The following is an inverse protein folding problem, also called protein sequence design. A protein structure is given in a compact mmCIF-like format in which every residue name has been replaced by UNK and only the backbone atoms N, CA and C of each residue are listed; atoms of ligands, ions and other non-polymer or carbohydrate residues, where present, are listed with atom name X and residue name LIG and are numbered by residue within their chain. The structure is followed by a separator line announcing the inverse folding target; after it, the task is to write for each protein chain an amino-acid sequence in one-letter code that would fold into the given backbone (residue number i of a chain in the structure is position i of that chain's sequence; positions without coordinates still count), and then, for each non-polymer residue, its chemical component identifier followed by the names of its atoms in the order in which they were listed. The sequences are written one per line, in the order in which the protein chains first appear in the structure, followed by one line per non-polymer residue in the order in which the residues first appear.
data_IF_444378069077
#
_entry.id   IF_444378069077
#
_cell.length_a   1.000
_cell.length_b   1.000
_cell.length_c   1.000
_cell.angle_alpha   90.00
_cell.angle_beta   90.00
_cell.angle_gamma   90.00
#
_symmetry.space_group_name_H-M   'P 1'
#
loop_
_entity.id
_entity.type
_entity.pdbx_description
1 polymer ?
#
# COMPACT_ATOMS: atom_id res chain seq x y z
N UNK A 1 -38.13 -15.19 14.47
CA UNK A 1 -37.97 -15.60 15.69
C UNK A 1 -37.32 -16.91 15.93
N UNK A 2 -36.96 -17.63 17.07
CA UNK A 2 -36.06 -16.61 18.11
C UNK A 2 -35.02 -16.69 18.08
N UNK A 3 -33.90 -16.02 17.62
CA UNK A 3 -33.12 -15.46 18.70
C UNK A 3 -32.53 -16.06 19.77
N UNK A 4 -31.08 -16.28 19.78
CA UNK A 4 -29.96 -16.84 21.23
C UNK A 4 -29.48 -15.32 21.39
N UNK A 5 -29.53 -14.88 22.74
CA UNK A 5 -28.70 -13.93 23.32
C UNK A 5 -27.75 -14.61 24.26
N UNK A 6 -26.46 -13.99 23.66
CA UNK A 6 -25.48 -14.41 24.96
C UNK A 6 -25.47 -13.72 26.25
N UNK A 7 -24.84 -13.97 26.97
CA UNK A 7 -24.60 -13.36 28.71
C UNK A 7 -23.57 -12.44 28.53
N UNK A 8 -23.70 -11.37 28.95
CA UNK A 8 -21.99 -10.63 29.41
C UNK A 8 -21.47 -11.30 30.79
N UNK A 9 -19.95 -11.63 30.99
CA UNK A 9 -19.29 -11.81 31.43
C UNK A 9 -18.78 -10.65 32.56
N UNK A 10 -18.88 -10.95 33.90
CA UNK A 10 -18.76 -10.00 34.90
C UNK A 10 -17.27 -10.26 35.08
N UNK A 11 -16.55 -9.22 35.49
CA UNK A 11 -15.12 -9.49 36.43
C UNK A 11 -15.27 -8.85 37.98
N UNK A 12 -15.30 -10.23 38.26
CA UNK A 12 -14.95 -10.35 39.90
C UNK A 12 -13.88 -9.57 40.88
N UNK A 13 -14.36 -8.34 41.34
CA UNK A 13 -13.08 -7.71 42.29
C UNK A 13 -12.94 -8.45 43.29
N UNK A 14 -12.00 -9.12 43.34
CA UNK A 14 -11.15 -9.45 44.76
C UNK A 14 -10.06 -8.61 45.14
N UNK A 15 -10.47 -8.07 46.26
CA UNK A 15 -9.55 -7.59 47.52
C UNK A 15 -9.01 -8.11 48.39
N UNK A 16 -7.82 -8.41 48.50
CA UNK A 16 -7.27 -8.12 50.37
C UNK A 16 -6.28 -8.33 50.58
N UNK A 17 -5.92 -7.37 51.73
CA UNK A 17 -5.51 -6.84 52.42
C UNK A 17 -3.65 -7.78 53.13
N UNK A 18 -2.47 -6.78 53.45
CA UNK A 18 -2.05 -6.88 54.48
C UNK A 18 -1.05 -8.36 54.86
N UNK A 19 0.26 -7.96 55.19
CA UNK A 19 0.65 -8.82 56.23
C UNK A 19 2.27 -8.48 56.34
N UNK A 20 3.40 -7.94 57.09
CA UNK A 20 4.40 -7.26 57.10
C UNK A 20 5.31 -9.17 57.81
N UNK A 21 7.03 -8.75 57.49
CA UNK A 21 8.15 -9.08 58.17
C UNK A 21 9.10 -8.58 57.34
N UNK A 22 10.10 -8.05 57.62
CA UNK A 22 11.19 -7.43 58.34
C UNK A 22 12.12 -8.57 57.87
N UNK A 23 13.50 -8.25 57.74
CA UNK A 23 14.87 -7.29 58.32
C UNK A 23 15.98 -7.25 57.36
N UNK A 24 16.21 -5.99 57.52
CA UNK A 24 18.10 -5.75 57.53
C UNK A 24 18.70 -5.81 56.63
N UNK A 25 19.68 -5.35 55.96
CA UNK A 25 20.88 -4.48 56.53
C UNK A 25 21.33 -2.81 55.51
N UNK A 26 21.61 -2.31 56.11
CA UNK A 26 21.97 -1.42 55.72
C UNK A 26 23.18 -1.01 54.74
N UNK A 27 23.36 0.56 54.27
CA UNK A 27 24.68 1.20 53.97
C UNK A 27 24.37 2.39 53.61
N UNK A 28 25.17 3.51 54.86
CA UNK A 28 25.32 4.74 54.63
C UNK A 28 27.16 4.86 53.95
N UNK A 29 27.65 5.51 53.49
CA UNK A 29 27.71 6.82 52.94
C UNK A 29 29.15 7.39 52.68
N UNK A 30 29.24 8.57 52.02
CA UNK A 30 30.25 9.23 51.30
C UNK A 30 31.51 9.42 51.40
N UNK A 31 31.62 10.01 50.54
CA UNK A 31 33.44 11.17 50.01
C UNK A 31 34.18 10.33 49.27
N UNK A 32 34.37 11.39 48.22
CA UNK A 32 35.49 12.22 47.74
C UNK A 32 36.89 11.68 46.81
N UNK A 33 36.61 12.35 45.72
CA UNK A 33 37.63 12.96 44.83
C UNK A 33 39.49 11.77 44.64
N UNK A 34 39.71 11.45 43.87
CA UNK A 34 41.31 11.57 42.90
C UNK A 34 41.19 12.06 41.63
N UNK A 35 41.87 13.05 40.88
CA UNK A 35 42.14 12.77 39.73
C UNK A 35 43.54 12.05 39.24
N UNK A 36 44.10 11.82 38.30
CA UNK A 36 45.18 10.92 37.95
C UNK A 36 44.93 11.57 36.23
N UNK A 37 46.29 12.06 35.80
CA UNK A 37 46.60 12.61 34.46
C UNK A 37 46.93 11.44 33.46
N UNK A 38 46.98 11.00 32.78
CA UNK A 38 47.90 10.36 31.61
C UNK A 38 48.23 11.05 30.43
N UNK A 39 49.78 11.07 30.38
CA UNK A 39 50.61 11.98 28.99
C UNK A 39 50.39 10.97 28.08
N UNK A 40 50.18 11.95 26.58
CA UNK A 40 51.01 11.74 25.47
C UNK A 40 52.29 11.38 25.71
N UNK A 41 52.35 10.22 24.66
CA UNK A 41 53.36 10.48 23.32
C UNK A 41 53.91 8.71 22.67
N UNK A 42 53.57 9.14 21.49
CA UNK A 42 53.77 8.51 20.51
C UNK A 42 54.71 7.37 20.10
N UNK A 43 54.13 6.47 19.42
CA UNK A 43 54.81 6.12 18.39
C UNK A 43 53.94 5.55 16.94
N UNK A 44 54.72 5.85 15.77
CA UNK A 44 54.06 5.98 14.25
C UNK A 44 54.41 4.34 14.02
N UNK A 45 53.71 3.93 12.76
CA UNK A 45 53.83 3.00 11.81
C UNK A 45 53.70 1.35 12.26
N UNK A 46 52.29 1.19 12.02
CA UNK A 46 52.14 -0.33 11.90
C UNK A 46 50.97 -0.21 10.85
N UNK A 47 50.94 -0.50 9.62
CA UNK A 47 49.81 -1.02 8.42
C UNK A 47 48.46 -0.08 8.35
N UNK A 48 48.59 0.50 7.63
CA UNK A 48 47.54 0.77 6.70
C UNK A 48 47.22 0.10 5.65
N UNK A 49 46.58 -0.75 5.84
CA UNK A 49 45.89 -1.98 5.37
C UNK A 49 44.83 -2.54 6.05
N UNK A 50 43.97 -2.15 6.17
CA UNK A 50 42.23 -2.72 6.94
C UNK A 50 41.68 -2.14 6.70
N UNK A 51 41.61 -1.19 6.13
CA UNK A 51 40.09 -0.55 5.45
C UNK A 51 39.56 0.53 4.58
N UNK A 52 39.32 -0.33 3.52
CA UNK A 52 39.10 -0.11 1.99
C UNK A 52 38.11 -1.44 1.69
N UNK A 53 37.19 -1.84 2.55
CA UNK A 53 36.26 -3.16 2.36
C UNK A 53 34.80 -2.59 3.12
N UNK A 54 34.09 -1.04 2.54
CA UNK A 54 33.26 -0.22 3.04
C UNK A 54 32.61 0.06 1.57
N UNK A 55 31.55 -0.01 1.47
CA UNK A 55 30.21 -0.19 0.41
C UNK A 55 31.28 0.45 -0.93
N UNK A 56 31.53 -0.78 -1.47
CA UNK A 56 31.61 -0.91 -2.77
C UNK A 56 30.14 -0.76 -3.11
N UNK A 57 29.48 0.05 -3.79
CA UNK A 57 28.24 0.55 -4.50
C UNK A 57 28.59 -0.65 -5.63
N UNK A 58 27.98 -1.81 -5.65
CA UNK A 58 28.21 -2.40 -7.21
C UNK A 58 27.64 -1.41 -8.01
N UNK A 59 28.29 -1.24 -8.89
CA UNK A 59 27.95 -0.66 -10.12
C UNK A 59 27.68 -2.00 -10.81
N UNK A 60 25.94 -2.08 -10.93
CA UNK A 60 25.31 -3.59 -11.55
C UNK A 60 25.74 -3.10 -12.80
N UNK A 61 26.33 -3.97 -13.61
CA UNK A 61 26.54 -3.51 -15.06
C UNK A 61 25.08 -3.62 -15.72
N UNK A 62 24.46 -3.05 -16.29
CA UNK A 62 23.16 -2.99 -16.87
C UNK A 62 23.41 -4.48 -17.77
N UNK A 63 22.71 -5.56 -16.79
CA UNK A 63 22.58 -6.76 -17.52
C UNK A 63 21.33 -6.75 -18.85
N UNK A 64 22.10 -6.89 -20.02
CA UNK A 64 21.24 -6.96 -20.77
C UNK A 64 19.59 -7.66 -20.20
N UNK A 65 18.96 -6.84 -20.98
CA UNK A 65 17.11 -7.33 -21.06
C UNK A 65 17.47 -8.97 -21.97
N UNK A 66 16.38 -9.72 -20.92
CA UNK A 66 16.33 -10.97 -21.54
C UNK A 66 15.76 -11.02 -23.41
N UNK A 67 16.42 -11.81 -23.73
CA UNK A 67 15.62 -11.85 -24.66
C UNK A 67 14.05 -12.28 -24.95
N UNK A 68 13.71 -13.01 -23.74
CA UNK A 68 12.38 -13.67 -23.50
C UNK A 68 11.88 -12.57 -23.14
N UNK A 69 12.32 -11.54 -22.24
CA UNK A 69 11.52 -10.27 -21.62
C UNK A 69 11.92 -9.25 -22.65
N UNK A 70 12.61 -8.93 -23.49
CA UNK A 70 12.56 -7.69 -24.52
C UNK A 70 10.73 -7.53 -25.16
N UNK A 71 10.42 -6.27 -25.19
CA UNK A 71 9.69 -5.88 -26.10
C UNK A 71 10.40 -4.21 -26.63
N UNK A 72 9.97 -4.33 -28.14
CA UNK A 72 10.40 -3.12 -28.61
C UNK A 72 9.10 -2.06 -28.95
N UNK A 73 9.17 -0.80 -28.41
CA UNK A 73 7.89 0.15 -28.77
C UNK A 73 8.85 1.37 -29.03
N UNK A 74 8.61 2.34 -30.08
CA UNK A 74 8.88 3.36 -30.65
C UNK A 74 10.57 2.86 -30.87
N UNK A 75 11.18 4.39 -30.79
CA UNK A 75 12.61 4.22 -30.90
C UNK A 75 13.82 3.31 -29.45
N UNK A 76 12.65 2.34 -28.68
CA UNK A 76 13.42 1.70 -26.94
C UNK A 76 12.94 0.96 -27.34
N UNK A 77 14.01 -0.08 -26.26
CA UNK A 77 13.63 -1.47 -25.39
C UNK A 77 13.78 -1.56 -24.23
N UNK A 78 12.73 -1.74 -24.02
CA UNK A 78 11.82 -2.37 -23.01
C UNK A 78 11.86 -4.24 -21.96
N UNK A 79 12.39 -4.06 -21.13
CA UNK A 79 12.08 -5.22 -20.37
C UNK A 79 10.59 -5.41 -20.02
N UNK A 80 10.38 -6.53 -19.99
CA UNK A 80 9.12 -6.12 -20.08
C UNK A 80 8.33 -8.05 -19.41
N UNK A 81 9.65 -8.18 -18.90
CA UNK A 81 9.01 -9.10 -17.42
C UNK A 81 9.78 -8.55 -16.01
N UNK A 82 7.78 -9.09 -14.95
CA UNK A 82 8.11 -8.55 -13.82
C UNK A 82 9.57 -9.21 -12.86
N UNK A 83 10.53 -8.57 -12.29
CA UNK A 83 11.73 -8.68 -11.99
C UNK A 83 11.22 -8.90 -10.30
N UNK A 84 11.70 -9.92 -9.56
CA UNK A 84 11.58 -10.20 -8.20
C UNK A 84 12.59 -9.34 -7.36
N UNK A 85 12.69 -7.90 -7.11
CA UNK A 85 13.15 -7.00 -6.26
C UNK A 85 14.54 -8.33 -4.91
N UNK A 86 14.26 -9.02 -4.42
CA UNK A 86 15.05 -9.58 -3.47
C UNK A 86 16.33 -10.20 -4.79
N UNK A 87 15.91 -10.44 -5.96
CA UNK A 87 16.88 -11.34 -6.64
C UNK A 87 16.06 -11.15 -8.07
N UNK A 88 17.12 -10.09 -9.13
CA UNK A 88 16.55 -9.57 -9.79
C UNK A 88 17.26 -10.93 -11.24
N UNK A 89 17.46 -12.40 -10.78
CA UNK A 89 17.61 -12.89 -11.67
C UNK A 89 16.21 -13.64 -11.58
N UNK A 90 15.56 -13.95 -10.95
CA UNK A 90 14.33 -14.05 -10.98
C UNK A 90 13.21 -13.19 -11.35
N UNK A 91 12.73 -13.73 -12.76
CA UNK A 91 11.72 -12.83 -13.21
C UNK A 91 10.11 -13.75 -13.98
N UNK A 92 9.50 -13.02 -13.96
CA UNK A 92 8.17 -13.88 -14.29
C UNK A 92 8.12 -13.48 -16.19
N UNK A 93 6.82 -14.49 -16.59
CA UNK A 93 6.38 -14.16 -18.17
C UNK A 93 6.13 -12.95 -18.67
N UNK A 94 6.73 -12.79 -19.06
CA UNK A 94 7.05 -11.33 -20.61
C UNK A 94 5.41 -11.11 -20.69
N UNK A 95 4.81 -9.94 -19.93
CA UNK A 95 3.51 -9.19 -20.56
C UNK A 95 3.69 -9.19 -22.59
N UNK A 96 2.32 -8.78 -23.02
CA UNK A 96 2.50 -8.79 -24.66
C UNK A 96 2.53 -7.32 -24.29
N UNK A 97 3.28 -7.23 -25.31
CA UNK A 97 4.39 -5.92 -26.20
C UNK A 97 3.20 -5.10 -26.65
N UNK A 98 1.94 -5.55 -27.04
CA UNK A 98 0.99 -4.33 -27.46
C UNK A 98 -0.13 -3.74 -26.46
N UNK A 99 0.55 -4.01 -25.23
CA UNK A 99 0.32 -3.26 -23.83
C UNK A 99 1.02 -2.06 -23.26
N UNK A 100 2.21 -1.75 -24.22
CA UNK A 100 3.08 -1.01 -24.09
C UNK A 100 2.74 0.40 -24.61
N UNK A 101 1.59 0.85 -25.75
CA UNK A 101 0.67 2.07 -26.14
C UNK A 101 0.20 2.87 -24.90
N UNK A 102 -0.96 1.69 -24.23
CA UNK A 102 -1.34 2.02 -23.00
C UNK A 102 -0.39 2.57 -21.51
N UNK A 103 0.63 1.78 -21.52
CA UNK A 103 1.31 2.25 -20.87
C UNK A 103 1.90 3.42 -20.46
N UNK A 104 2.29 3.67 -21.66
CA UNK A 104 2.59 4.86 -22.46
C UNK A 104 2.21 6.20 -22.04
N UNK A 105 1.02 5.73 -22.65
CA UNK A 105 -0.35 7.02 -22.43
C UNK A 105 -1.03 7.08 -21.15
N UNK A 106 -0.42 6.32 -19.79
CA UNK A 106 -0.86 6.56 -18.75
C UNK A 106 0.62 6.66 -17.84
N UNK A 107 2.03 7.40 -18.70
CA UNK A 107 3.33 7.62 -18.43
C UNK A 107 3.96 6.55 -17.48
N UNK A 108 3.25 5.42 -17.83
CA UNK A 108 3.94 3.94 -16.98
C UNK A 108 5.38 3.70 -17.66
N UNK A 109 5.82 4.01 -18.93
CA UNK A 109 6.85 3.79 -19.55
C UNK A 109 8.35 4.43 -19.91
N UNK A 110 7.58 5.62 -18.93
CA UNK A 110 8.68 7.18 -19.14
C UNK A 110 9.62 7.10 -18.17
N UNK A 111 9.83 6.69 -16.83
CA UNK A 111 10.42 6.31 -15.55
C UNK A 111 12.17 5.75 -15.81
N UNK A 112 11.73 4.82 -17.15
CA UNK A 112 12.39 3.37 -17.35
C UNK A 112 13.71 3.73 -18.09
N UNK A 113 13.81 5.16 -19.09
CA UNK A 113 14.70 6.09 -19.96
C UNK A 113 15.75 6.01 -19.24
N UNK A 114 15.44 6.66 -18.10
CA UNK A 114 16.92 6.77 -16.90
C UNK A 114 17.09 5.99 -15.74
N UNK A 115 17.68 4.68 -15.80
CA UNK A 115 18.26 4.06 -14.81
C UNK A 115 18.66 4.53 -13.48
N UNK A 116 18.86 6.26 -13.68
CA UNK A 116 19.82 6.78 -12.94
C UNK A 116 19.30 8.46 -13.61
N UNK A 117 18.41 9.36 -12.73
CA UNK A 117 17.89 10.39 -12.55
C UNK A 117 19.36 11.14 -11.40
N UNK A 118 20.38 11.83 -11.02
CA UNK A 118 20.58 12.10 -10.10
C UNK A 118 19.78 13.02 -9.43
N UNK A 119 19.52 12.90 -8.02
CA UNK A 119 18.29 13.72 -7.27
C UNK A 119 18.97 15.20 -7.69
N UNK A 120 18.71 15.58 -8.07
CA UNK A 120 17.80 17.38 -8.45
C UNK A 120 18.16 18.27 -7.79
N UNK A 121 17.70 17.77 -6.48
CA UNK A 121 17.40 18.87 -5.09
C UNK A 121 15.61 18.80 -5.42
N UNK A 122 15.09 18.66 -6.51
CA UNK A 122 13.36 19.04 -6.60
C UNK A 122 12.78 18.24 -5.78
N UNK A 123 13.12 16.90 -5.58
CA UNK A 123 12.22 15.58 -4.78
C UNK A 123 11.51 16.59 -3.73
N UNK A 124 12.23 17.59 -2.98
CA UNK A 124 11.19 18.46 -1.85
C UNK A 124 10.06 18.61 -2.05
N UNK A 125 10.45 19.64 -3.33
CA UNK A 125 8.84 20.46 -4.14
C UNK A 125 7.70 18.85 -4.27
N UNK A 126 8.47 18.36 -5.07
CA UNK A 126 7.48 16.88 -5.51
C UNK A 126 6.87 16.52 -4.62
N UNK A 127 7.49 15.96 -3.88
CA UNK A 127 6.51 15.68 -2.31
C UNK A 127 5.53 16.22 -1.78
N UNK A 128 5.52 17.99 -1.49
CA UNK A 128 5.27 18.66 -0.98
C UNK A 128 3.97 19.12 -1.95
N UNK A 129 4.12 19.40 -3.05
CA UNK A 129 3.11 19.82 -4.00
C UNK A 129 2.03 18.27 -4.15
N UNK A 130 2.10 17.22 -4.42
CA UNK A 130 1.71 16.20 -4.68
C UNK A 130 0.91 15.59 -3.41
N UNK A 131 0.87 15.71 -2.07
CA UNK A 131 0.80 15.87 -0.88
C UNK A 131 -0.07 16.68 -0.20
N UNK A 132 -0.22 17.97 -1.11
CA UNK A 132 -1.12 19.03 -0.44
C UNK A 132 -2.25 19.38 -0.66
N UNK A 133 -3.15 18.46 -1.71
CA UNK A 133 -4.34 18.34 -1.46
C UNK A 133 -4.92 16.78 -2.21
N UNK A 134 -4.50 15.88 -1.98
CA UNK A 134 -5.02 14.64 -2.90
C UNK A 134 -6.60 15.29 -3.29
N UNK A 135 -6.46 14.41 -4.55
CA UNK A 135 -7.85 14.35 -5.09
C UNK A 135 -8.94 12.98 -4.46
N UNK A 136 -9.82 13.20 -4.55
CA UNK A 136 -10.83 12.11 -3.95
C UNK A 136 -11.55 10.97 -5.09
N UNK A 137 -11.64 10.40 -5.48
CA UNK A 137 -11.57 9.30 -6.64
C UNK A 137 -12.20 8.24 -6.50
N UNK A 138 -13.75 7.89 -7.04
CA UNK A 138 -14.48 6.57 -6.85
C UNK A 138 -14.76 6.15 -7.84
N UNK A 139 -15.51 5.30 -8.37
CA UNK A 139 -15.92 4.52 -9.23
C UNK A 139 -17.15 3.67 -8.92
N UNK A 140 -17.95 3.43 -9.84
CA UNK A 140 -19.24 2.59 -9.43
C UNK A 140 -19.89 2.72 -10.94
N UNK A 141 -20.94 1.86 -10.77
CA UNK A 141 -22.01 1.11 -12.00
C UNK A 141 -23.45 1.60 -11.05
N UNK A 142 -24.21 1.47 -12.06
CA UNK A 142 -25.49 1.34 -11.13
C UNK A 142 -26.23 0.48 -10.05
N UNK A 143 -25.65 -0.55 -9.92
CA UNK A 143 -25.58 -1.48 -8.73
C UNK A 143 -25.31 -0.89 -7.82
N UNK A 144 -24.31 -0.01 -7.58
CA UNK A 144 -23.57 0.55 -6.09
C UNK A 144 -24.09 2.18 -6.35
N UNK A 145 -24.96 2.67 -6.46
CA UNK A 145 -25.22 3.40 -6.99
C UNK A 145 -25.85 4.56 -5.16
N UNK A 146 -26.33 3.59 -5.00
CA UNK A 146 -26.67 3.79 -3.69
C UNK A 146 -25.98 3.96 -2.50
N UNK A 147 -24.47 3.23 -2.42
CA UNK A 147 -23.61 3.06 -1.86
C UNK A 147 -22.96 4.40 -2.22
N UNK A 148 -22.50 4.89 -3.33
CA UNK A 148 -21.77 5.95 -4.03
C UNK A 148 -22.50 7.02 -3.68
N UNK A 149 -23.45 7.43 -3.76
CA UNK A 149 -23.86 8.44 -3.41
C UNK A 149 -23.97 8.91 -2.14
N UNK A 150 -24.18 7.73 -1.28
CA UNK A 150 -24.07 8.02 0.55
C UNK A 150 -22.46 8.32 0.73
N UNK A 151 -21.37 7.57 0.09
CA UNK A 151 -19.99 8.17 -0.43
C UNK A 151 -19.96 9.53 -0.67
N UNK A 152 -20.31 10.32 -1.27
CA UNK A 152 -20.16 11.60 -1.79
C UNK A 152 -21.24 12.16 -1.13
N UNK A 153 -21.95 12.05 -0.50
CA UNK A 153 -22.63 12.78 0.70
C UNK A 153 -21.70 12.85 2.14
N UNK A 154 -21.47 12.00 2.69
CA UNK A 154 -20.72 11.82 3.65
C UNK A 154 -18.69 12.68 3.54
N UNK A 155 -18.51 12.53 2.48
CA UNK A 155 -17.15 13.28 1.92
C UNK A 155 -17.83 14.82 1.59
N UNK A 156 -19.26 14.92 1.20
CA UNK A 156 -19.83 16.00 1.40
C UNK A 156 -19.54 16.77 2.75
N UNK A 157 -19.98 16.45 3.21
CA UNK A 157 -20.50 16.45 5.29
C UNK A 157 -19.10 16.17 6.02
N UNK A 158 -18.22 16.02 5.56
CA UNK A 158 -16.15 16.18 6.30
C UNK A 158 -16.03 17.04 5.72
N UNK A 159 -15.84 16.86 4.36
CA UNK A 159 -15.13 18.38 3.25
C UNK A 159 -15.76 18.76 2.26
N UNK A 160 -16.64 19.91 2.87
CA UNK A 160 -17.45 20.30 1.81
C UNK A 160 -16.29 21.14 0.47
N UNK A 161 -15.63 21.25 0.48
CA UNK A 161 -14.78 21.43 -0.24
C UNK A 161 -14.17 20.85 -1.23
N UNK A 162 -14.01 19.20 -1.05
CA UNK A 162 -13.42 18.40 -1.45
C UNK A 162 -13.15 18.33 -2.84
N UNK A 163 -12.34 18.27 -3.76
CA UNK A 163 -12.32 18.06 -4.84
C UNK A 163 -12.85 15.88 -5.52
N UNK A 164 -13.99 16.04 -6.16
CA UNK A 164 -13.98 14.46 -6.45
C UNK A 164 -14.53 14.16 -7.61
N UNK A 165 -13.44 13.26 -8.19
CA UNK A 165 -13.71 12.60 -9.80
C UNK A 165 -14.38 11.19 -9.46
N UNK A 166 -15.61 10.93 -9.75
CA UNK A 166 -16.79 9.89 -10.28
C UNK A 166 -16.51 9.09 -11.70
N UNK A 167 -16.11 8.14 -11.71
CA UNK A 167 -15.72 7.50 -12.98
C UNK A 167 -17.10 6.48 -12.94
N UNK A 168 -17.64 6.55 -14.31
CA UNK A 168 -18.52 5.72 -14.48
C UNK A 168 -18.63 4.60 -15.44
N UNK A 169 -19.57 3.70 -14.54
CA UNK A 169 -18.71 2.68 -15.01
C UNK A 169 -20.41 1.66 -15.70
N UNK A 170 -20.87 2.40 -15.96
CA UNK A 170 -21.78 2.00 -16.05
C UNK A 170 -23.48 2.32 -15.63
N UNK A 171 -23.95 3.62 -15.27
CA UNK A 171 -24.67 4.41 -14.31
C UNK A 171 -26.10 4.45 -15.85
N UNK A 172 -26.98 4.55 -15.04
CA UNK A 172 -28.31 4.72 -15.68
C UNK A 172 -28.48 6.34 -16.15
N UNK A 173 -29.37 6.55 -16.89
CA UNK A 173 -29.17 8.08 -17.99
C UNK A 173 -29.77 9.21 -16.72
N UNK A 174 -30.54 8.78 -15.83
CA UNK A 174 -31.51 9.63 -14.67
C UNK A 174 -30.47 9.57 -13.53
N UNK A 175 -29.36 8.54 -12.98
CA UNK A 175 -28.10 8.50 -12.16
C UNK A 175 -27.54 9.69 -12.83
N UNK A 176 -26.50 9.47 -13.85
CA UNK A 176 -25.84 10.32 -14.65
C UNK A 176 -26.16 12.16 -14.74
N UNK A 177 -27.69 12.28 -14.49
CA UNK A 177 -27.78 13.75 -14.83
C UNK A 177 -28.07 13.89 -13.40
N UNK A 178 -27.82 13.39 -11.99
CA UNK A 178 -27.91 13.72 -10.81
C UNK A 178 -26.44 14.28 -10.59
N UNK A 179 -25.80 13.09 -10.69
CA UNK A 179 -23.75 13.25 -10.51
C UNK A 179 -23.40 14.33 -11.21
N UNK A 180 -23.78 14.64 -12.36
CA UNK A 180 -23.02 15.99 -13.49
C UNK A 180 -23.63 17.20 -13.23
N UNK A 181 -24.74 17.16 -12.03
CA UNK A 181 -25.12 18.45 -11.46
C UNK A 181 -24.42 18.83 -10.09
N UNK A 182 -23.54 17.83 -9.39
CA UNK A 182 -23.24 18.25 -7.75
C UNK A 182 -22.29 19.12 -7.90
N UNK A 183 -21.75 19.97 -7.30
CA UNK A 183 -20.48 20.76 -6.78
C UNK A 183 -19.17 20.18 -6.38
N UNK A 184 -18.38 20.23 -6.92
CA UNK A 184 -16.65 20.25 -6.93
C UNK A 184 -16.61 18.34 -6.88
N UNK A 185 -17.51 17.91 -8.18
CA UNK A 185 -17.72 16.59 -9.02
C UNK A 185 -17.24 16.30 -10.28
N UNK A 186 -16.25 16.13 -10.59
CA UNK A 186 -15.95 15.97 -12.05
C UNK A 186 -16.50 14.60 -12.75
N UNK A 187 -17.43 14.50 -13.02
CA UNK A 187 -18.08 13.50 -13.79
C UNK A 187 -16.89 12.80 -14.46
N UNK A 188 -16.81 11.56 -14.85
CA UNK A 188 -15.69 10.90 -16.31
C UNK A 188 -16.02 9.47 -16.78
N UNK A 189 -16.59 9.35 -17.90
CA UNK A 189 -16.93 7.90 -18.55
C UNK A 189 -15.90 7.09 -18.48
N UNK A 190 -15.91 6.10 -17.95
CA UNK A 190 -14.76 4.99 -18.50
C UNK A 190 -14.76 4.39 -20.26
N UNK A 191 -13.45 4.64 -19.97
CA UNK A 191 -13.92 4.25 -22.00
C UNK A 191 -13.39 2.75 -22.10
N UNK A 192 -14.29 1.74 -21.96
CA UNK A 192 -14.28 0.29 -21.97
C UNK A 192 -13.45 -0.33 -23.58
N UNK A 193 -14.22 0.95 -24.57
CA UNK A 193 -13.58 0.33 -26.14
C UNK A 193 -12.22 0.13 -26.18
N UNK A 194 -11.28 1.74 -25.27
CA UNK A 194 -9.74 1.31 -24.79
C UNK A 194 -9.39 0.58 -24.58
N UNK A 195 -10.12 -0.48 -24.05
CA UNK A 195 -9.40 -1.84 -23.42
C UNK A 195 -10.17 -3.07 -23.75
N UNK A 196 -9.15 -4.34 -23.70
CA UNK A 196 -9.79 -5.47 -24.36
C UNK A 196 -11.28 -5.69 -23.40
N UNK A 197 -12.21 -6.48 -24.10
CA UNK A 197 -13.35 -6.66 -23.83
C UNK A 197 -13.82 -6.55 -22.63
N UNK A 198 -13.02 -8.21 -22.25
CA UNK A 198 -12.95 -8.11 -20.80
C UNK A 198 -13.00 -7.44 -19.71
N UNK A 199 -12.46 -6.15 -19.80
CA UNK A 199 -12.49 -4.82 -19.09
C UNK A 199 -13.95 -4.83 -18.64
N UNK A 200 -14.96 -5.08 -19.51
CA UNK A 200 -16.57 -5.21 -18.72
C UNK A 200 -17.01 -5.71 -17.65
N UNK A 201 -16.39 -7.14 -17.46
CA UNK A 201 -16.64 -8.06 -15.94
C UNK A 201 -15.68 -7.09 -15.36
N UNK A 202 -17.00 -6.14 -14.47
CA UNK A 202 -16.51 -5.55 -13.42
C UNK A 202 -16.19 -6.27 -12.42
N UNK A 203 -16.49 -6.99 -11.98
CA UNK A 203 -15.86 -8.10 -11.14
C UNK A 203 -14.77 -8.63 -10.86
N UNK A 204 -13.91 -8.74 -12.32
CA UNK A 204 -12.71 -8.43 -11.97
C UNK A 204 -11.35 -7.65 -11.69
N UNK A 205 -12.60 -6.11 -11.68
CA UNK A 205 -11.80 -4.62 -11.11
C UNK A 205 -10.38 -4.53 -12.08
N UNK A 206 -10.36 -4.55 -13.16
CA UNK A 206 -9.38 -4.02 -14.38
C UNK A 206 -9.46 -3.07 -14.67
N UNK A 207 -10.46 -2.47 -14.06
CA UNK A 207 -10.39 -0.87 -14.42
C UNK A 207 -9.82 0.29 -13.55
N UNK A 208 -9.84 -0.37 -12.12
CA UNK A 208 -8.85 0.20 -10.84
C UNK A 208 -7.81 0.91 -11.45
N UNK A 209 -6.71 -0.18 -11.61
CA UNK A 209 -5.40 0.05 -11.54
C UNK A 209 -5.05 1.06 -12.83
N UNK A 210 -5.96 1.37 -13.86
CA UNK A 210 -6.13 2.42 -15.25
C UNK A 210 -7.06 3.55 -14.60
N UNK A 211 -7.65 3.42 -13.71
CA UNK A 211 -8.20 4.98 -12.97
C UNK A 211 -7.49 5.24 -12.13
N UNK A 212 -6.23 4.73 -11.48
CA UNK A 212 -5.70 5.09 -10.42
C UNK A 212 -4.42 5.96 -11.25
N UNK A 213 -4.30 4.30 -12.46
CA UNK A 213 -3.00 5.31 -13.22
C UNK A 213 -3.20 6.66 -14.01
N UNK A 214 -4.54 6.70 -14.35
CA UNK A 214 -4.74 8.32 -14.97
C UNK A 214 -4.76 9.15 -14.33
N UNK A 215 -5.64 9.13 -13.12
CA UNK A 215 -5.90 10.66 -11.93
C UNK A 215 -4.52 10.68 -11.57
N UNK A 216 -3.58 9.80 -10.98
CA UNK A 216 -2.60 9.90 -10.11
C UNK A 216 -1.77 10.77 -11.38
N UNK A 217 -2.07 10.52 -12.71
CA UNK A 217 -0.81 11.03 -13.75
C UNK A 217 -1.22 12.30 -13.36
N UNK A 218 -2.07 12.57 -13.33
CA UNK A 218 -3.19 13.98 -13.66
C UNK A 218 -2.95 15.09 -12.29
N UNK A 219 -2.94 14.36 -11.19
CA UNK A 219 -3.43 15.15 -9.78
C UNK A 219 -1.84 14.77 -9.10
N UNK A 220 -0.73 13.67 -8.88
CA UNK A 220 0.16 13.80 -8.60
C UNK A 220 -0.17 12.97 -7.08
N UNK A 221 -1.43 13.04 -6.39
CA UNK A 221 -1.59 12.44 -5.40
C UNK A 221 -3.12 12.15 -5.13
N UNK A 222 -3.96 10.90 -5.13
CA UNK A 222 -5.16 10.29 -4.80
C UNK A 222 -5.41 9.38 -3.88
N UNK A 223 -6.81 10.03 -3.27
CA UNK A 223 -7.41 8.87 -2.58
C UNK A 223 -8.51 8.23 -3.40
N UNK A 224 -7.85 6.37 -3.81
CA UNK A 224 -8.93 5.63 -4.12
C UNK A 224 -9.96 5.24 -3.53
N UNK A 225 -11.11 5.05 -3.95
CA UNK A 225 -11.97 4.97 -3.01
C UNK A 225 -12.96 3.81 -3.39
N UNK A 226 -13.31 2.49 -3.46
CA UNK A 226 -14.36 1.65 -3.72
C UNK A 226 -15.19 2.06 -2.67
N UNK A 227 -17.44 2.41 -3.38
CA UNK A 227 -18.55 2.68 -2.40
C UNK A 227 -18.75 2.38 -1.39
N UNK A 228 -17.98 1.25 -0.86
CA UNK A 228 -18.40 0.46 0.38
C UNK A 228 -17.65 1.64 1.69
N UNK A 229 -16.73 2.38 1.16
CA UNK A 229 -16.03 3.31 2.22
C UNK A 229 -16.71 4.08 2.90
N UNK A 230 -16.67 4.28 4.38
CA UNK A 230 -17.75 5.02 5.02
C UNK A 230 -16.44 6.07 5.82
N UNK A 231 -16.32 7.10 5.95
CA UNK A 231 -15.42 8.12 6.61
C UNK A 231 -16.02 8.48 7.72
N UNK A 232 -15.38 8.52 8.62
CA UNK A 232 -15.64 8.70 10.56
C UNK A 232 -14.90 10.07 10.65
N UNK A 233 -13.52 10.42 10.16
CA UNK A 233 -13.27 11.32 10.26
C UNK A 233 -12.74 12.19 9.34
N UNK A 234 -12.15 13.95 9.33
CA UNK A 234 -12.22 14.87 8.20
C UNK A 234 -10.77 14.87 8.76
N UNK A 235 -9.64 14.50 9.35
CA UNK A 235 -8.29 14.93 9.49
C UNK A 235 -7.74 13.37 9.08
N UNK A 236 -7.50 13.56 8.37
CA UNK A 236 -6.00 12.49 6.97
C UNK A 236 -4.93 13.04 7.27
N UNK A 237 -4.22 14.14 7.64
CA UNK A 237 -3.19 14.61 7.96
C UNK A 237 -2.16 13.40 8.20
N UNK A 238 -2.63 13.20 9.18
CA UNK A 238 -1.27 11.53 9.98
C UNK A 238 -0.91 10.54 8.85
N UNK A 239 -1.84 10.16 7.84
CA UNK A 239 -1.70 9.24 6.57
C UNK A 239 -0.50 10.09 5.60
N UNK A 240 -0.83 11.38 5.40
CA UNK A 240 -0.10 12.13 4.61
C UNK A 240 1.51 12.19 5.68
N UNK A 241 1.55 12.14 6.42
CA UNK A 241 3.12 12.18 7.25
C UNK A 241 3.84 11.24 7.16
N UNK A 242 3.39 10.03 7.09
CA UNK A 242 3.45 8.51 7.08
C UNK A 242 4.80 9.01 5.08
N UNK A 243 4.48 9.67 4.57
CA UNK A 243 4.66 9.53 2.95
C UNK A 243 5.33 10.98 2.92
N UNK A 244 5.32 12.10 3.63
CA UNK A 244 5.75 13.58 3.77
C UNK A 244 7.42 13.64 4.52
N UNK A 245 7.35 12.64 5.22
CA UNK A 245 8.37 12.34 5.73
C UNK A 245 9.72 12.35 5.40
N UNK A 246 9.60 11.94 3.91
CA UNK A 246 10.61 11.95 2.98
C UNK A 246 11.17 13.10 2.60
N UNK A 247 10.67 14.07 2.33
CA UNK A 247 11.05 15.76 2.35
C UNK A 247 12.36 15.86 2.99
N UNK A 248 12.26 15.61 4.11
CA UNK A 248 13.45 16.10 5.32
C UNK A 248 14.73 14.84 5.91
N UNK A 249 14.31 13.85 5.14
CA UNK A 249 15.44 13.01 5.37
C UNK A 249 16.04 13.10 4.16
N UNK A 250 17.40 12.61 4.05
CA UNK A 250 18.14 12.44 3.04
C UNK A 250 18.17 11.01 2.93
N UNK A 251 17.95 10.16 1.51
CA UNK A 251 17.74 9.31 0.92
C UNK A 251 18.89 7.89 1.79
N UNK A 252 20.04 8.52 2.23
CA UNK A 252 21.37 8.22 2.58
C UNK A 252 20.73 7.75 4.43
N UNK A 253 19.64 8.57 4.99
CA UNK A 253 19.42 8.63 5.99
C UNK A 253 18.31 7.94 7.06
N UNK A 254 17.52 7.40 5.75
CA UNK A 254 16.64 6.22 6.00
C UNK A 254 17.06 5.35 7.06
N UNK A 255 16.55 5.10 8.05
CA UNK A 255 16.62 3.68 8.65
C UNK A 255 17.02 2.42 7.72
N UNK A 256 18.12 1.53 8.33
CA UNK A 256 18.61 -0.07 7.28
C UNK A 256 17.51 -0.92 7.86
N UNK A 257 16.84 -1.39 6.57
CA UNK A 257 16.19 -2.48 6.98
C UNK A 257 16.01 -3.13 7.68
N UNK A 258 15.49 -3.85 8.58
CA UNK A 258 16.12 -4.65 9.35
C UNK A 258 16.15 -5.83 8.84
N UNK A 259 16.84 -7.19 8.97
CA UNK A 259 16.45 -8.66 8.81
C UNK A 259 15.21 -9.25 8.61
N UNK A 260 15.00 -10.18 8.08
CA UNK A 260 13.47 -11.20 8.02
C UNK A 260 13.26 -11.34 9.40
N UNK A 261 14.01 -12.05 10.44
CA UNK A 261 13.54 -12.43 11.56
C UNK A 261 13.25 -10.97 12.96
N UNK A 262 14.03 -10.01 12.64
CA UNK A 262 13.74 -8.91 13.31
C UNK A 262 12.13 -8.00 12.98
N UNK A 263 11.89 -8.41 11.39
CA UNK A 263 10.63 -8.30 10.97
C UNK A 263 9.44 -9.30 11.31
N UNK A 264 9.98 -10.35 11.62
CA UNK A 264 9.14 -11.58 12.39
C UNK A 264 8.41 -11.47 13.38
N UNK A 265 9.70 -10.75 14.55
CA UNK A 265 9.38 -10.56 15.88
C UNK A 265 8.87 -9.63 15.93
N UNK A 266 9.09 -8.70 15.15
CA UNK A 266 8.16 -7.52 15.17
C UNK A 266 6.71 -7.96 14.45
N UNK A 267 6.30 -7.95 14.28
CA UNK A 267 4.52 -8.65 13.95
C UNK A 267 4.11 -9.74 14.96
N UNK A 268 5.10 -10.86 15.34
CA UNK A 268 4.54 -11.11 16.86
C UNK A 268 4.48 -10.54 17.85
N UNK A 269 4.93 -9.31 17.96
CA UNK A 269 4.58 -8.00 18.98
C UNK A 269 3.85 -6.79 18.92
N UNK A 270 3.58 -6.65 17.91
CA UNK A 270 2.80 -5.69 17.24
C UNK A 270 1.41 -6.06 17.20
N UNK A 271 0.22 -6.02 18.43
CA UNK A 271 -1.19 -6.09 18.18
C UNK A 271 -1.61 -5.42 16.75
N UNK A 272 -2.73 -6.42 16.29
CA UNK A 272 -3.09 -5.58 15.23
C UNK A 272 -4.19 -4.45 15.58
N UNK A 273 -4.18 -3.74 13.91
CA UNK A 273 -4.33 -2.63 14.01
C UNK A 273 -5.70 -1.95 14.84
N UNK A 274 -5.85 -1.37 15.75
CA UNK A 274 -7.38 -1.10 16.15
C UNK A 274 -7.69 0.35 16.29
N UNK A 275 -7.12 1.25 15.29
CA UNK A 275 -7.69 2.45 15.60
C UNK A 275 -6.38 3.30 15.27
N UNK A 276 -6.01 4.55 16.27
CA UNK A 276 -4.80 5.05 15.80
C UNK A 276 -4.07 4.97 16.70
N UNK A 277 -2.93 4.81 17.03
CA UNK A 277 -1.31 4.49 17.55
C UNK A 277 -0.70 5.91 17.58
N UNK A 278 -0.83 6.67 18.28
CA UNK A 278 0.36 7.86 17.98
C UNK A 278 1.72 7.68 18.66
N UNK A 279 2.22 6.49 18.77
CA UNK A 279 3.30 5.81 19.27
C UNK A 279 4.17 5.49 18.07
N UNK A 280 3.19 4.14 17.70
CA UNK A 280 3.00 3.41 16.04
C UNK A 280 3.85 4.40 14.73
N UNK A 281 2.83 5.54 15.36
CA UNK A 281 2.16 6.40 14.10
C UNK A 281 4.32 7.25 14.23
N UNK A 282 4.48 7.94 15.10
CA UNK A 282 5.32 9.04 15.35
C UNK A 282 6.78 8.03 15.41
N UNK A 283 6.73 6.59 15.45
CA UNK A 283 7.97 5.33 14.84
C UNK A 283 7.63 5.37 13.32
N UNK A 284 6.84 5.31 12.87
CA UNK A 284 6.51 4.94 11.46
C UNK A 284 7.00 6.58 10.79
N UNK A 285 6.63 7.76 11.08
CA UNK A 285 7.16 8.99 10.54
C UNK A 285 8.94 8.77 10.70
N UNK A 286 9.27 8.99 11.67
CA UNK A 286 10.80 8.84 12.06
C UNK A 286 11.74 7.81 10.96
N UNK A 287 11.06 6.34 11.09
CA UNK A 287 11.61 5.12 10.52
C UNK A 287 11.70 6.10 8.74
N UNK A 288 10.42 6.22 8.56
CA UNK A 288 9.84 7.26 6.85
C UNK A 288 10.15 6.35 5.57
N UNK A 289 10.21 4.91 6.09
CA UNK A 289 10.23 3.62 5.01
C UNK A 289 8.75 3.70 4.44
N UNK A 290 7.19 3.83 4.90
CA UNK A 290 6.32 3.81 4.30
C UNK A 290 6.29 3.98 2.72
N UNK A 291 5.49 2.89 2.12
CA UNK A 291 5.35 3.18 1.10
C UNK A 291 4.54 4.25 0.59
N UNK A 292 4.50 5.06 -0.82
CA UNK A 292 3.61 6.01 -1.45
C UNK A 292 2.42 5.55 -2.23
N UNK A 293 2.22 4.10 -2.15
CA UNK A 293 0.70 3.20 -2.32
C UNK A 293 0.82 2.96 -0.54
N UNK A 294 -0.64 3.39 -0.30
CA UNK A 294 -0.67 2.63 1.43
C UNK A 294 -2.38 2.08 0.98
N UNK A 295 -2.18 1.20 1.63
CA UNK A 295 -3.41 0.23 2.15
C UNK A 295 -4.24 0.39 3.37
N UNK A 296 -5.10 0.15 3.80
CA UNK A 296 -5.73 0.42 5.17
C UNK A 296 -6.70 -0.47 5.86
N UNK A 297 -7.24 -1.15 5.30
CA UNK A 297 -8.11 -2.11 5.67
C UNK A 297 -7.83 -3.65 5.77
N UNK A 298 -7.63 -4.51 6.59
CA UNK A 298 -7.09 -5.76 6.95
C UNK A 298 -8.18 -6.79 6.11
N UNK A 299 -7.77 -7.65 5.24
CA UNK A 299 -9.19 -8.35 5.45
C UNK A 299 -8.87 -10.01 5.77
N UNK A 300 -8.17 -9.72 7.04
CA UNK A 300 -8.51 -10.94 7.75
C UNK A 300 -7.97 -12.35 7.75
N UNK A 301 -6.75 -12.28 6.35
CA UNK A 301 -6.25 -13.22 6.34
C UNK A 301 -5.00 -12.96 5.12
N UNK A 302 -3.69 -13.96 5.03
CA UNK A 302 -2.86 -13.58 3.97
C UNK A 302 -2.94 -13.12 2.44
N UNK A 303 -1.82 -13.12 1.84
CA UNK A 303 -1.48 -12.57 0.45
C UNK A 303 -1.92 -14.23 -0.24
N UNK A 304 -0.85 -15.03 0.21
CA UNK A 304 -1.01 -16.25 -0.39
C UNK A 304 -2.28 -17.14 -0.05
N UNK A 305 -2.74 -16.75 0.76
CA UNK A 305 -4.28 -17.37 0.69
C UNK A 305 -5.26 -17.35 -0.15
N UNK A 306 -5.57 -15.94 -0.60
CA UNK A 306 -6.32 -15.67 -1.83
C UNK A 306 -5.75 -15.17 -3.10
N UNK A 307 -3.95 -15.51 -3.59
CA UNK A 307 -4.02 -15.03 -4.96
C UNK A 307 -3.79 -16.48 -5.60
N UNK A 308 -4.12 -16.53 -6.60
CA UNK A 308 -4.18 -17.64 -7.59
C UNK A 308 -2.87 -17.84 -7.66
N UNK A 309 -2.25 -19.00 -8.60
CA UNK A 309 -1.46 -19.67 -8.41
C UNK A 309 -0.54 -18.95 -9.72
N UNK A 310 -1.36 -18.97 -10.81
CA UNK A 310 -1.46 -18.38 -12.16
C UNK A 310 -0.77 -16.93 -11.96
N UNK A 311 -1.22 -15.64 -11.25
CA UNK A 311 -0.44 -14.64 -10.86
C UNK A 311 1.19 -14.95 -10.67
N UNK A 312 1.39 -15.67 -9.60
CA UNK A 312 3.04 -15.90 -9.55
C UNK A 312 3.93 -16.55 -11.00
N UNK A 313 3.62 -16.73 -11.61
CA UNK A 313 3.64 -16.99 -13.18
C UNK A 313 4.37 -15.64 -13.98
N UNK A 314 3.65 -14.45 -13.66
CA UNK A 314 4.01 -13.07 -13.84
C UNK A 314 4.62 -12.31 -12.81
N UNK A 315 4.24 -12.52 -11.92
CA UNK A 315 4.89 -11.82 -10.56
C UNK A 315 5.59 -12.96 -9.49
N UNK A 316 6.92 -13.61 -9.64
CA UNK A 316 7.45 -14.56 -8.64
C UNK A 316 7.85 -13.73 -7.84
N UNK A 317 7.31 -14.29 -6.51
CA UNK A 317 7.64 -14.53 -5.19
C UNK A 317 8.89 -15.09 -3.85
N UNK A 318 8.97 -14.62 -3.33
CA UNK A 318 9.00 -15.83 -1.92
C UNK A 318 8.48 -16.39 -1.41
N UNK A 319 7.99 -17.39 -1.48
CA UNK A 319 7.20 -18.52 -0.89
C UNK A 319 7.54 -18.36 0.31
N UNK A 320 8.63 -18.44 1.08
CA UNK A 320 8.72 -18.62 2.61
C UNK A 320 8.37 -17.47 3.07
N UNK A 321 8.26 -16.05 2.64
CA UNK A 321 8.33 -14.66 3.24
C UNK A 321 6.74 -14.44 3.11
N UNK A 322 6.22 -15.03 1.80
CA UNK A 322 4.86 -14.44 1.48
C UNK A 322 3.63 -15.19 2.23
N UNK A 323 4.08 -16.27 2.93
CA UNK A 323 3.00 -17.27 4.01
C UNK A 323 3.36 -17.14 5.60
N UNK A 324 4.30 -15.88 5.60
CA UNK A 324 4.43 -15.53 7.09
C UNK A 324 3.21 -14.68 7.88
N UNK A 325 2.62 -14.71 8.90
CA UNK A 325 1.86 -13.71 9.47
C UNK A 325 2.28 -12.17 8.66
N UNK A 326 3.24 -11.39 8.80
CA UNK A 326 3.81 -10.25 8.59
C UNK A 326 3.38 -9.43 6.91
N UNK A 327 2.82 -10.83 6.05
CA UNK A 327 2.07 -10.80 4.73
C UNK A 327 1.11 -10.82 4.45
N UNK A 328 0.32 -9.90 5.10
CA UNK A 328 -1.17 -9.72 5.69
C UNK A 328 -1.84 -9.47 4.03
N UNK A 329 -3.02 -10.04 3.96
CA UNK A 329 -3.60 -9.18 2.68
C UNK A 329 -4.40 -7.61 3.38
N UNK A 330 -4.79 -6.63 2.71
CA UNK A 330 -5.55 -5.45 2.89
C UNK A 330 -6.66 -5.24 1.44
N UNK A 331 -7.51 -4.88 2.06
CA UNK A 331 -8.43 -4.16 1.15
C UNK A 331 -7.88 -3.59 -0.19
N UNK A 332 -7.79 -3.61 -1.37
CA UNK A 332 -7.41 -2.42 -2.65
C UNK A 332 -9.05 -1.66 -3.05
N UNK A 333 -9.73 -1.51 -2.31
CA UNK A 333 -10.66 -0.70 -1.99
C UNK A 333 -10.78 0.59 -1.64
N UNK A 334 -9.72 0.97 -0.67
CA UNK A 334 -9.10 2.13 -0.16
C UNK A 334 -8.16 2.20 0.05
N UNK A 335 -7.45 3.47 -0.48
CA UNK A 335 -5.95 3.66 -1.31
C UNK A 335 -5.75 4.87 -0.82
N UNK A 336 -4.69 5.82 -0.11
CA UNK A 336 -4.18 6.63 -0.25
C UNK A 336 -2.84 6.47 -1.28
N UNK A 337 -2.94 7.15 -2.06
CA UNK A 337 -1.46 6.74 -3.23
C UNK A 337 -0.70 8.76 -3.79
N UNK A 338 0.59 8.33 -3.64
CA UNK A 338 1.01 9.53 -4.26
C UNK A 338 2.34 9.04 -5.19
N UNK A 339 2.85 10.30 -6.50
CA UNK A 339 2.86 9.54 -7.86
C UNK A 339 4.32 10.02 -7.09
N UNK A 340 5.45 8.83 -6.30
CA UNK A 340 6.55 8.84 -7.00
C UNK A 340 7.09 7.94 -7.83
N UNK A 341 8.48 7.71 -8.23
CA UNK A 341 9.01 6.32 -8.94
C UNK A 341 8.77 5.60 -8.84
N UNK A 342 8.89 4.90 -7.40
CA UNK A 342 8.94 3.64 -6.51
C UNK A 342 7.50 3.14 -6.81
N UNK A 343 6.49 3.74 -6.65
CA UNK A 343 5.37 3.34 -7.11
C UNK A 343 4.69 3.39 -8.78
N UNK A 344 5.99 3.85 -9.57
CA UNK A 344 4.93 3.93 -10.75
C UNK A 344 6.02 2.98 -11.22
N UNK A 345 7.22 2.56 -11.00
CA UNK A 345 7.98 1.58 -11.18
C UNK A 345 7.70 0.20 -10.96
N UNK A 346 7.54 0.18 -9.46
CA UNK A 346 6.98 -1.45 -8.82
C UNK A 346 5.88 -1.99 -8.78
N UNK A 347 4.75 -0.74 -8.61
CA UNK A 347 3.48 -0.92 -8.11
C UNK A 347 2.34 -0.72 -9.71
N UNK A 348 2.55 0.38 -10.19
CA UNK A 348 1.06 0.81 -10.97
C UNK A 348 1.68 0.52 -12.08
N UNK A 349 2.80 0.33 -13.25
CA UNK A 349 2.96 -0.26 -13.84
C UNK A 349 2.44 -1.74 -13.98
N UNK A 350 3.52 -2.22 -12.83
CA UNK A 350 2.64 -3.70 -13.58
C UNK A 350 1.84 -4.33 -12.80
N UNK A 351 0.77 -3.19 -12.06
CA UNK A 351 -0.52 -3.38 -11.58
C UNK A 351 -1.40 -3.17 -13.05
N UNK A 352 -0.95 -2.03 -13.51
CA UNK A 352 -1.95 -2.14 -15.06
C UNK A 352 -1.82 -2.71 -16.14
N UNK A 353 -0.07 -3.57 -16.24
CA UNK A 353 0.33 -4.73 -17.16
C UNK A 353 -0.93 -6.23 -17.06
N UNK A 354 -0.78 -5.86 -15.52
CA UNK A 354 -1.62 -7.42 -15.20
C UNK A 354 -3.28 -6.83 -15.40
N UNK A 355 -3.33 -5.82 -15.19
CA UNK A 355 -5.43 -5.83 -15.50
C UNK A 355 -5.30 -5.66 -17.36
N UNK A 356 -4.51 -5.54 -17.88
CA UNK A 356 -4.30 -5.74 -19.58
C UNK A 356 -4.57 -7.37 -19.67
N UNK A 357 -3.63 -7.66 -18.88
CA UNK A 357 -2.98 -9.32 -18.99
C UNK A 357 -4.24 -10.32 -18.67
N UNK A 358 -5.24 -10.91 -19.31
CA UNK A 358 -6.27 -11.71 -19.20
C UNK A 358 -6.35 -12.58 -18.00
N UNK A 359 -4.77 -13.59 -18.31
CA UNK A 359 -4.46 -14.48 -17.67
C UNK A 359 -4.20 -13.84 -15.77
N UNK A 360 -3.50 -12.79 -15.80
CA UNK A 360 -3.09 -12.27 -14.85
C UNK A 360 -3.80 -11.88 -13.51
N UNK A 361 -4.45 -11.01 -14.39
CA UNK A 361 -5.91 -10.01 -13.29
C UNK A 361 -6.53 -11.49 -13.04
N UNK A 362 -7.11 -12.12 -14.18
CA UNK A 362 -8.73 -12.88 -13.52
C UNK A 362 -8.07 -13.99 -12.86
N UNK A 363 -6.93 -14.92 -13.00
CA UNK A 363 -6.36 -16.19 -13.13
C UNK A 363 -7.60 -17.25 -13.78
N UNK A 364 -7.60 -18.72 -13.06
CA UNK A 364 -8.27 -19.74 -12.61
C UNK A 364 -9.45 -19.71 -11.55
N UNK A 365 -9.23 -19.43 -10.64
CA UNK A 365 -10.24 -18.89 -9.63
C UNK A 365 -10.92 -18.10 -9.50
N UNK A 366 -12.04 -17.81 -8.58
CA UNK A 366 -13.14 -16.72 -8.34
C UNK A 366 -12.83 -16.54 -7.22
N UNK A 367 -14.25 -15.29 -6.71
CA UNK A 367 -14.00 -15.01 -5.38
C UNK A 367 -14.09 -15.93 -4.04
N UNK A 368 -14.81 -16.58 -4.76
CA UNK A 368 -15.02 -17.66 -3.30
C UNK A 368 -14.12 -18.51 -2.94
N UNK A 369 -13.91 -18.80 -1.91
CA UNK A 369 -12.97 -19.44 -1.30
C UNK A 369 -13.38 -21.06 -0.87
N UNK A 370 -12.76 -21.88 -0.79
CA UNK A 370 -13.02 -23.36 -0.76
C UNK A 370 -12.49 -24.06 0.70
N UNK A 371 -11.58 -23.79 0.95
CA UNK A 371 -10.70 -23.45 2.27
C UNK A 371 -11.69 -24.12 3.62
N UNK A 372 -11.42 -25.06 4.46
CA UNK A 372 -12.09 -25.20 5.73
C UNK A 372 -10.47 -24.90 6.32
N UNK A 373 -9.01 -24.94 5.91
CA UNK A 373 -8.17 -24.61 6.98
C UNK A 373 -8.02 -23.76 7.73
N UNK A 374 -7.94 -23.61 8.94
CA UNK A 374 -7.48 -22.79 9.66
C UNK A 374 -6.76 -21.61 9.18
N UNK A 375 -5.56 -22.11 8.84
CA UNK A 375 -3.94 -21.81 8.32
C UNK A 375 -4.62 -20.63 6.92
N UNK A 376 -4.93 -19.50 7.83
CA UNK A 376 -4.92 -18.55 6.99
C UNK A 376 -3.84 -17.65 5.97
N UNK A 377 -3.13 -18.55 5.85
CA UNK A 377 -1.60 -17.54 5.70
C UNK A 377 -0.89 -18.49 4.21
N UNK A 378 -0.62 -19.83 5.45
CA UNK A 378 0.71 -20.70 4.31
C UNK A 378 -0.26 -21.53 3.53
N UNK A 379 -1.60 -21.92 3.67
CA UNK A 379 -2.91 -22.74 2.41
C UNK A 379 -2.98 -22.04 1.42
N UNK A 380 -3.23 -21.79 0.59
CA UNK A 380 -4.18 -21.41 -0.69
C UNK A 380 -5.30 -21.96 -0.75
N UNK A 381 -6.35 -21.06 -1.27
CA UNK A 381 -7.66 -21.04 -0.64
C UNK A 381 -8.61 -21.52 -1.36
N UNK A 382 -8.07 -21.53 -2.60
CA UNK A 382 -8.74 -21.61 -4.21
C UNK A 382 -9.70 -20.77 -4.25
N UNK A 383 -9.00 -19.77 -4.29
CA UNK A 383 -9.95 -18.46 -4.46
C UNK A 383 -9.09 -17.20 -4.92
N UNK A 384 -9.77 -16.47 -5.37
CA UNK A 384 -8.80 -15.17 -5.85
C UNK A 384 -9.68 -14.03 -5.84
N UNK A 385 -8.69 -12.89 -5.36
CA UNK A 385 -9.11 -11.59 -4.81
C UNK A 385 -8.71 -10.43 -5.97
N UNK A 386 -8.51 -11.29 -7.14
CA UNK A 386 -8.14 -10.21 -8.44
C UNK A 386 -7.56 -9.13 -8.18
N UNK A 387 -8.20 -7.72 -8.19
CA UNK A 387 -6.59 -6.43 -8.15
C UNK A 387 -6.24 -6.46 -6.99
N UNK A 388 -6.94 -6.71 -5.91
CA UNK A 388 -6.44 -6.74 -4.39
C UNK A 388 -5.27 -7.68 -4.20
N UNK A 389 -5.15 -9.42 -5.28
CA UNK A 389 -4.25 -9.77 -4.95
C UNK A 389 -3.50 -9.57 -5.84
N UNK A 390 -3.04 -9.35 -6.57
CA UNK A 390 -2.48 -8.45 -7.78
C UNK A 390 -1.09 -7.24 -6.40
N UNK A 391 -2.28 -6.04 -6.40
CA UNK A 391 -1.88 -5.07 -5.65
C UNK A 391 -1.10 -5.11 -4.30
N UNK A 392 -1.55 -5.93 -3.24
CA UNK A 392 -1.17 -6.88 -2.51
C UNK A 392 0.10 -7.43 -2.82
N UNK A 393 0.29 -8.08 -3.61
CA UNK A 393 1.47 -8.87 -3.96
C UNK A 393 2.58 -8.37 -4.49
N UNK A 394 2.59 -7.05 -5.55
CA UNK A 394 3.69 -6.03 -6.08
C UNK A 394 3.74 -5.55 -4.51
N UNK A 395 3.29 -5.32 -3.67
CA UNK A 395 3.42 -4.49 -2.48
C UNK A 395 4.28 -5.03 -1.52
N UNK A 396 3.83 -6.38 -1.51
CA UNK A 396 4.59 -7.14 -0.68
C UNK A 396 6.37 -7.67 -1.17
N UNK A 397 6.16 -7.64 -2.41
CA UNK A 397 7.37 -7.96 -3.36
C UNK A 397 8.81 -6.89 -3.02
N UNK A 398 7.84 -5.68 -3.32
CA UNK A 398 8.44 -4.16 -3.05
C UNK A 398 8.75 -4.24 -1.74
N UNK A 399 8.27 -3.95 -0.25
CA UNK A 399 8.23 -3.71 0.48
C UNK A 399 8.78 -5.11 1.50
N UNK A 400 8.90 -6.12 1.35
CA UNK A 400 10.01 -6.61 2.04
C UNK A 400 9.18 -8.33 2.61
N UNK A 401 7.67 -8.21 2.26
CA UNK A 401 6.76 -8.88 3.02
C UNK A 401 6.35 -8.50 3.75
N UNK A 402 5.94 -7.29 4.41
CA UNK A 402 5.97 -6.62 5.76
C UNK A 402 4.72 -5.41 5.98
N UNK A 403 3.86 -5.94 6.19
CA UNK A 403 2.73 -4.77 6.18
C UNK A 403 2.99 -3.11 6.44
N UNK A 404 3.89 -3.42 7.52
CA UNK A 404 4.33 -2.78 8.23
C UNK A 404 4.59 -1.46 7.30
N UNK A 405 5.51 -1.69 6.40
CA UNK A 405 6.15 -0.50 4.75
C UNK A 405 5.09 0.06 4.02
N UNK A 406 4.04 -0.88 3.50
CA UNK A 406 2.85 -0.64 2.75
C UNK A 406 1.42 -0.60 3.00
N UNK A 407 1.43 -0.60 4.49
CA UNK A 407 -0.12 -0.07 4.84
C UNK A 407 -0.10 1.18 6.43
N UNK A 408 -0.88 1.77 6.45
CA UNK A 408 -0.88 2.75 6.93
C UNK A 408 -0.94 2.57 8.56
N UNK A 409 -1.81 1.54 8.83
CA UNK A 409 -1.42 1.32 10.71
C UNK A 409 -2.75 1.82 10.97
N UNK A 410 -3.33 2.73 10.28
CA UNK A 410 -4.27 3.67 10.69
C UNK A 410 -5.82 3.59 10.62
N UNK A 411 -6.62 3.44 10.91
CA UNK A 411 -8.16 2.61 10.70
C UNK A 411 -9.45 3.03 11.18
N UNK A 412 -9.12 4.32 12.57
CA UNK A 412 -10.43 4.65 12.84
C UNK A 412 -10.90 6.08 12.50
N UNK A 413 -10.59 6.10 11.38
CA UNK A 413 -11.35 7.18 10.36
C UNK A 413 -12.15 6.60 9.06
N UNK A 414 -12.27 5.34 8.84
CA UNK A 414 -13.01 4.59 7.81
C UNK A 414 -13.54 2.91 8.43
N UNK A 415 -14.79 3.28 8.09
CA UNK A 415 -15.41 1.92 8.03
C UNK A 415 -15.62 0.93 6.65
N UNK A 416 -15.19 -0.24 6.28
CA UNK A 416 -16.16 -0.34 5.35
C UNK A 416 -17.23 -1.02 5.51
N UNK A 417 -18.55 -0.63 4.67
CA UNK A 417 -19.68 -1.05 4.60
C UNK A 417 -20.47 -1.65 3.36
N UNK A 418 -20.81 -2.79 3.48
CA UNK A 418 -21.36 -3.59 1.82
C UNK A 418 -22.62 -3.90 1.92
N UNK A 419 -23.13 -3.48 1.18
CA UNK A 419 -24.78 -4.19 0.53
C UNK A 419 -25.72 -3.23 1.34
N UNK A 420 -25.59 -2.24 2.24
CA UNK A 420 -26.65 -1.08 2.95
C UNK A 420 -27.71 -0.36 2.02
N UNK A 421 -28.63 -0.72 1.81
CA UNK A 421 -29.47 -0.18 1.47
C UNK A 421 -29.83 1.74 2.17
N UNK A 422 -29.39 2.56 2.31
CA UNK A 422 -29.33 3.67 3.12
C UNK A 422 -30.83 4.13 2.54
N UNK A 423 -31.53 4.73 3.37
CA UNK A 423 -33.16 5.05 3.48
C UNK A 423 -32.61 6.43 4.49
N UNK A 424 -32.93 7.61 3.84
CA UNK A 424 -32.66 8.82 4.78
C UNK A 424 -31.53 9.41 4.13
N UNK A 425 -30.85 9.66 3.09
CA UNK A 425 -29.70 10.97 2.44
C UNK A 425 -30.26 12.34 1.98
N UNK A 426 -29.87 12.74 3.15
CA UNK A 426 -30.07 14.30 2.75
C UNK A 426 -29.86 14.53 1.42
N UNK A 427 -30.34 15.91 0.39
CA UNK A 427 -30.04 16.14 -0.43
C UNK A 427 -28.69 16.86 -0.73
N UNK A 428 -27.94 16.01 -1.86
CA UNK A 428 -26.61 16.56 -1.88
C UNK A 428 -26.64 18.05 -2.62
N UNK A 429 -25.59 18.98 -2.41
CA UNK A 429 -25.51 20.26 -2.98
C UNK A 429 -25.20 20.19 -4.52
N UNK A 430 -26.10 20.80 -5.25
CA UNK A 430 -26.48 21.06 -6.40
C UNK A 430 -25.38 22.09 -6.73
N UNK A 431 -25.20 22.57 -7.95
CA UNK A 431 -24.21 23.43 -8.65
C UNK A 431 -25.16 23.34 -9.68
#
# INVERSE_FOLDING_TARGET
MPYMRRPPISYVVLNSLKGHLLTNIAHQGYRSVRYCDFKFSAFVSYSRRKTEQSAAIQKTEVSAIPNECLCKYKDGDYDFCYHLPASYSIYGKRFNCNYLPVLDSLGLLGLLKFRYVPDTGNEKEDYISMTKNPVFVTAFSSNHYAEGTRLLYEIRSLWPKQFIIVYDLGLASEQTEIIQKLCDVQYRVFNFSAYPNYFTLLSQFRWKPVIIAETLKEFGSIWYMDTSVVFKKDNLSHVYDLVRCRQNVQNSARSVIPSSELRDEREQRTEHESGWDINQWRENVKECQKSAYLLHGYTGHGIFWATDPVVYEYFPTNFVEIKKPKAKMYEAGFVFVAKTREVITNILRWYVACALEQQCMAGTYGLHCSSTDSKRFSVFAKCHRFDQSVVNLLSANAYYYDRHYYVSEIVDFFNIVRGSTYHDLKPLMKC
#
